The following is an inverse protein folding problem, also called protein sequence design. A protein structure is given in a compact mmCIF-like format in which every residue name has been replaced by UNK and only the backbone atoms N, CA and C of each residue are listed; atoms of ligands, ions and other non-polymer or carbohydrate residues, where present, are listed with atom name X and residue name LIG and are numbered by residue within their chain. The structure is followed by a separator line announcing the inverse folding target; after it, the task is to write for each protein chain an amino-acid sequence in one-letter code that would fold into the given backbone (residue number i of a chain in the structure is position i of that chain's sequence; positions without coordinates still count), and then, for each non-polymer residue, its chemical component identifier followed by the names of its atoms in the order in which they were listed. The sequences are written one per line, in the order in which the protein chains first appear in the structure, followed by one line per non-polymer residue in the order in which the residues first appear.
data_IF_865157024369
#
_entry.id   IF_865157024369
#
_cell.length_a   1.000
_cell.length_b   1.000
_cell.length_c   1.000
_cell.angle_alpha   90.00
_cell.angle_beta   90.00
_cell.angle_gamma   90.00
#
_symmetry.space_group_name_H-M   'P 1'
#
loop_
_entity.id
_entity.type
_entity.pdbx_description
1 polymer ?
#
# COMPACT_ATOMS: atom_id res chain seq x y z
N UNK A 1 7.37 11.44 2.34
CA UNK A 1 7.83 10.51 1.96
C UNK A 1 7.13 9.19 1.84
N UNK A 2 6.25 8.52 2.98
CA UNK A 2 5.51 7.43 2.75
C UNK A 2 4.79 7.05 1.22
N UNK A 3 3.97 7.91 0.68
CA UNK A 3 3.53 7.76 -0.83
C UNK A 3 4.75 7.88 -1.74
N UNK A 4 5.58 8.09 -1.49
CA UNK A 4 6.48 7.80 -2.68
C UNK A 4 6.88 6.23 -2.40
N UNK A 5 6.92 5.54 -1.48
CA UNK A 5 7.60 4.32 -1.00
C UNK A 5 6.11 3.35 -1.59
N UNK A 6 5.12 3.42 -1.32
CA UNK A 6 3.96 2.89 -1.57
C UNK A 6 4.35 2.58 -3.55
N UNK A 7 3.93 3.93 -4.21
CA UNK A 7 4.06 3.57 -5.44
C UNK A 7 5.17 2.82 -6.24
N UNK A 8 6.28 2.90 -5.48
CA UNK A 8 7.73 1.71 -6.13
C UNK A 8 7.25 0.85 -5.71
N UNK A 9 6.32 0.62 -5.05
CA UNK A 9 6.39 -1.24 -4.54
C UNK A 9 5.10 -1.27 -5.55
N UNK A 10 3.85 -0.77 -5.40
CA UNK A 10 3.32 -0.96 -6.34
C UNK A 10 3.78 -0.94 -8.05
N UNK A 11 4.51 -0.58 -7.98
CA UNK A 11 5.05 -0.51 -9.64
C UNK A 11 5.99 -1.42 -9.60
N UNK A 12 6.92 -2.19 -8.93
CA UNK A 12 7.70 -3.15 -8.57
C UNK A 12 6.70 -4.51 -8.74
N UNK A 13 5.46 -4.70 -7.95
CA UNK A 13 4.22 -5.58 -7.94
C UNK A 13 3.86 -5.75 -9.47
N UNK A 14 3.35 -4.75 -10.06
CA UNK A 14 2.93 -4.84 -11.62
C UNK A 14 4.19 -5.25 -12.53
N UNK A 15 5.49 -4.76 -12.59
CA UNK A 15 6.26 -5.31 -13.41
C UNK A 15 6.45 -6.65 -12.98
N UNK A 16 5.74 -7.17 -12.35
CA UNK A 16 6.19 -8.90 -11.55
C UNK A 16 4.59 -9.52 -12.57
N UNK A 17 3.49 -9.04 -12.07
CA UNK A 17 1.90 -10.05 -11.95
C UNK A 17 1.36 -9.04 -13.32
N UNK A 18 1.30 -7.94 -13.30
CA UNK A 18 0.76 -7.07 -14.66
C UNK A 18 -0.73 -6.62 -13.75
N UNK A 19 -0.78 -6.52 -12.71
CA UNK A 19 -1.94 -6.11 -11.30
C UNK A 19 -0.86 -5.40 -10.45
N UNK A 20 -1.37 -4.31 -10.34
CA UNK A 20 -1.30 -3.73 -8.49
C UNK A 20 -2.38 -3.47 -7.85
N UNK A 21 -2.44 -3.03 -6.65
CA UNK A 21 -3.67 -2.32 -5.62
C UNK A 21 -2.45 -1.88 -4.30
N UNK A 22 -3.60 -1.08 -3.72
CA UNK A 22 -2.45 -0.29 -2.77
C UNK A 22 -4.19 -0.62 -1.82
N UNK A 23 -3.74 -1.28 -0.65
CA UNK A 23 -4.65 -1.00 0.86
C UNK A 23 -4.18 -0.01 1.68
N UNK A 24 -5.42 0.77 2.17
CA UNK A 24 -5.13 1.62 3.31
C UNK A 24 -5.77 1.33 4.65
N UNK A 25 -5.43 0.73 4.98
CA UNK A 25 -5.56 0.27 6.53
C UNK A 25 -6.24 1.68 7.79
N UNK A 26 -7.07 1.39 7.86
CA UNK A 26 -7.36 2.63 9.04
C UNK A 26 -7.63 1.53 10.47
N UNK A 27 -6.35 1.33 11.34
CA UNK A 27 -6.43 0.91 12.30
C UNK A 27 -6.30 1.41 14.02
N UNK A 28 -6.77 0.87 14.71
CA UNK A 28 -6.72 1.45 16.12
C UNK A 28 -5.73 0.62 17.10
N UNK A 29 -5.12 -0.88 16.57
CA UNK A 29 -4.89 -1.90 17.89
C UNK A 29 -3.73 -1.95 16.97
N UNK A 30 -3.17 -1.69 15.74
CA UNK A 30 -1.90 -2.18 15.25
C UNK A 30 -0.34 -1.87 15.87
N UNK A 31 0.17 -2.83 15.80
CA UNK A 31 1.48 -2.64 16.69
C UNK A 31 2.51 -2.56 15.66
N UNK A 32 3.48 -0.92 15.79
CA UNK A 32 5.13 -0.95 15.00
C UNK A 32 5.52 -1.61 15.09
N UNK A 33 5.90 -2.32 14.81
CA UNK A 33 7.51 -3.69 14.82
C UNK A 33 8.27 -3.14 14.02
N UNK A 34 8.55 -2.20 13.72
CA UNK A 34 9.92 -0.75 12.68
C UNK A 34 11.09 -1.61 13.68
N UNK A 35 11.42 -1.84 15.06
CA UNK A 35 12.31 -1.86 15.41
C UNK A 35 12.69 -3.55 15.08
N UNK A 36 11.81 -4.13 14.83
CA UNK A 36 11.80 -5.79 14.99
C UNK A 36 12.02 -6.63 13.39
N UNK A 37 11.82 -5.06 12.83
CA UNK A 37 11.77 -6.03 11.26
C UNK A 37 12.87 -5.88 10.32
N UNK A 38 13.02 -7.02 9.67
CA UNK A 38 14.66 -7.20 9.05
C UNK A 38 14.76 -6.02 7.74
N UNK A 39 13.56 -5.10 7.49
CA UNK A 39 13.69 -4.30 7.05
C UNK A 39 12.71 -3.09 7.28
N UNK A 40 13.60 -2.44 8.78
CA UNK A 40 12.96 -0.88 9.13
C UNK A 40 12.89 -0.08 8.20
N UNK A 41 13.36 0.15 6.96
CA UNK A 41 12.61 1.02 6.41
C UNK A 41 10.85 1.22 5.70
N UNK A 42 10.45 -0.30 6.00
CA UNK A 42 9.34 -0.53 5.85
C UNK A 42 7.98 -0.24 6.24
N UNK A 43 8.09 0.63 7.49
CA UNK A 43 7.26 0.98 8.56
C UNK A 43 6.37 0.18 9.21
N UNK A 44 7.27 -1.05 9.43
CA UNK A 44 6.03 -2.44 9.28
C UNK A 44 4.94 -2.44 10.31
N UNK A 45 3.73 -2.60 10.45
CA UNK A 45 3.10 -3.02 11.08
C UNK A 45 1.88 -4.04 11.11
N UNK A 46 1.71 -4.48 12.69
CA UNK A 46 1.08 -5.99 12.94
C UNK A 46 0.10 -5.78 13.42
N UNK A 47 -1.15 -6.61 13.13
CA UNK A 47 -2.23 -6.32 13.50
C UNK A 47 -2.40 -7.85 14.71
N UNK A 48 -3.23 -7.87 15.21
CA UNK A 48 -3.35 -9.37 16.52
C UNK A 48 -4.31 -10.81 15.59
N UNK A 49 -3.82 -11.88 15.85
CA UNK A 49 -4.68 -12.61 14.83
C UNK A 49 -6.19 -12.73 15.37
N UNK A 50 -6.80 -12.48 14.51
CA UNK A 50 -8.72 -12.00 14.53
C UNK A 50 -9.04 -10.85 14.58
N UNK A 51 -7.92 -9.91 14.22
CA UNK A 51 -8.13 -8.78 13.81
C UNK A 51 -9.53 -8.93 12.57
N UNK A 52 -11.05 -7.78 13.36
CA UNK A 52 -12.05 -7.88 12.06
C UNK A 52 -11.60 -6.42 11.57
N UNK A 53 -12.00 -6.21 10.02
CA UNK A 53 -11.78 -5.55 9.17
C UNK A 53 -13.53 -5.58 8.36
N UNK A 54 -13.64 -4.18 8.54
CA UNK A 54 -14.64 -3.84 6.89
C UNK A 54 -14.59 -3.08 6.11
N UNK A 55 -14.44 -3.63 4.77
CA UNK A 55 -14.57 -2.25 3.32
C UNK A 55 -15.09 -1.35 3.55
N UNK A 56 -14.48 -0.51 3.48
CA UNK A 56 -15.26 0.50 3.48
C UNK A 56 -15.58 1.35 1.94
N UNK A 57 -13.83 1.60 1.41
CA UNK A 57 -13.66 1.92 0.01
C UNK A 57 -13.37 1.39 -0.75
N UNK A 58 -13.58 0.98 -2.84
CA UNK A 58 -12.64 0.86 -3.74
C UNK A 58 -12.93 1.59 -4.40
N UNK A 59 -11.76 2.15 -4.82
CA UNK A 59 -11.20 3.18 -5.93
C UNK A 59 -10.72 2.20 -7.01
N UNK A 60 -11.30 2.38 -7.99
CA UNK A 60 -11.25 1.52 -9.08
C UNK A 60 -10.10 2.47 -10.25
N UNK A 61 -8.93 2.02 -11.28
CA UNK A 61 -8.74 2.73 -12.08
C UNK A 61 -7.41 3.77 -11.68
N UNK A 62 -7.39 4.12 -10.19
CA UNK A 62 -6.56 4.90 -9.79
C UNK A 62 -4.56 4.86 -9.92
N UNK A 63 -3.97 6.01 -10.54
CA UNK A 63 -2.81 5.81 -10.37
C UNK A 63 -1.95 5.84 -8.95
N UNK A 64 -1.17 4.48 -9.04
CA UNK A 64 -1.02 4.26 -7.99
C UNK A 64 0.84 4.09 -7.68
N UNK A 65 1.40 5.18 -9.20
CA UNK A 65 2.82 5.41 -9.06
C UNK A 65 2.79 6.98 -9.28
N UNK A 66 1.97 7.73 -8.58
CA UNK A 66 1.64 9.38 -9.17
C UNK A 66 3.14 10.49 -8.93
N UNK A 67 3.39 10.15 -7.84
CA UNK A 67 4.86 10.02 -7.59
C UNK A 67 6.42 9.90 -8.57
N UNK A 68 6.10 8.72 -9.04
CA UNK A 68 6.98 8.16 -9.75
C UNK A 68 6.74 8.62 -11.72
N UNK A 69 5.07 8.74 -11.81
CA UNK A 69 5.27 8.95 -13.02
C UNK A 69 5.36 10.36 -13.39
N UNK A 70 5.83 11.19 -12.43
CA UNK A 70 6.26 12.55 -12.72
C UNK A 70 7.45 12.87 -13.99
N UNK A 71 8.05 11.20 -13.98
CA UNK A 71 9.10 11.23 -14.49
C UNK A 71 8.52 10.48 -15.77
N UNK A 72 8.86 11.25 -17.17
CA UNK A 72 8.52 11.26 -18.55
C UNK A 72 8.92 9.39 -19.10
N UNK A 73 10.16 8.71 -18.38
CA UNK A 73 10.49 7.70 -18.08
C UNK A 73 9.68 6.53 -17.34
N UNK A 74 8.95 7.00 -16.77
CA UNK A 74 8.33 5.85 -15.44
C UNK A 74 6.90 5.76 -15.87
N UNK A 75 6.47 4.92 -16.93
CA UNK A 75 4.62 4.68 -17.31
C UNK A 75 3.62 4.74 -16.06
N UNK A 76 2.57 4.81 -16.11
CA UNK A 76 1.10 5.16 -15.30
C UNK A 76 1.48 3.58 -15.10
N UNK A 77 1.08 3.13 -13.80
CA UNK A 77 0.67 2.01 -13.08
C UNK A 77 -1.09 2.80 -12.43
N UNK A 78 -1.67 1.75 -13.02
CA UNK A 78 -3.04 1.86 -13.10
C UNK A 78 -3.61 0.40 -11.87
N UNK A 79 -4.11 0.60 -11.25
CA UNK A 79 -5.09 -0.15 -10.17
C UNK A 79 -6.03 0.38 -9.34
N UNK A 80 -6.35 -0.94 -8.27
CA UNK A 80 -7.21 -0.52 -7.22
C UNK A 80 -6.94 0.17 -6.27
N UNK A 81 -7.66 1.13 -5.54
CA UNK A 81 -7.53 1.46 -4.11
C UNK A 81 -8.53 1.12 -3.40
N UNK A 82 -8.05 0.50 -1.88
CA UNK A 82 -9.06 -0.37 -1.33
C UNK A 82 -8.98 0.27 0.20
N UNK A 83 -9.97 0.38 0.84
CA UNK A 83 -9.88 0.95 2.13
C UNK A 83 -10.56 0.03 3.13
N UNK A 84 -9.78 -0.17 4.35
CA UNK A 84 -10.27 -1.19 4.95
C UNK A 84 -10.77 -0.60 6.79
N UNK A 85 -11.30 -0.74 7.27
CA UNK A 85 -11.50 -0.21 8.81
C UNK A 85 -11.23 -1.06 9.49
N UNK A 86 -10.58 -0.91 10.81
CA UNK A 86 -10.55 -1.92 11.81
C UNK A 86 -12.10 -1.98 12.57
N UNK A 87 -12.72 -2.87 13.31
CA UNK A 87 -13.93 -2.72 13.44
C UNK A 87 -13.57 -3.02 15.52
#
# INVERSE_FOLDING_TARGET
MERSYAGTVARKNFCKTEAAAVIIIESKNEKNIIKYSDLQTEAEVLHKSKSSFILESVKEDQLLNAFEHQYDYQPAIRGKVFTIIEK
#
